data_IF_998737377193
#
_entry.id   IF_998737377193
#
_cell.length_a   1.000
_cell.length_b   1.000
_cell.length_c   1.000
_cell.angle_alpha   90.00
_cell.angle_beta   90.00
_cell.angle_gamma   90.00
#
_symmetry.space_group_name_H-M   'P 1'
#
loop_
_entity.id
_entity.type
_entity.pdbx_description
1 polymer ?
#
# COMPACT_ATOMS: atom_id res chain seq x y z
N UNK A 1 6.86 19.23 -17.95
CA UNK A 1 6.70 19.68 -17.28
C UNK A 1 7.33 18.66 -15.71
N UNK A 2 7.44 19.46 -14.61
CA UNK A 2 8.52 19.04 -13.74
C UNK A 2 7.24 17.89 -13.07
N UNK A 3 8.02 16.35 -13.11
CA UNK A 3 7.05 15.60 -11.94
C UNK A 3 6.96 16.00 -10.64
N UNK A 4 6.19 16.43 -10.35
CA UNK A 4 5.78 16.84 -8.64
C UNK A 4 6.41 15.44 -7.67
N UNK A 5 7.37 15.99 -6.62
CA UNK A 5 8.25 14.93 -5.47
C UNK A 5 6.97 14.40 -5.25
N UNK A 6 6.85 12.86 -4.85
CA UNK A 6 5.49 12.48 -4.27
C UNK A 6 5.77 12.60 -2.70
N UNK A 7 4.63 13.09 -2.14
CA UNK A 7 4.49 13.13 -0.40
C UNK A 7 4.24 11.56 -0.15
N UNK A 8 5.55 10.99 0.68
CA UNK A 8 5.05 9.76 1.08
C UNK A 8 4.62 9.69 2.36
N UNK A 9 4.72 10.47 3.46
CA UNK A 9 4.45 11.07 4.60
C UNK A 9 2.87 10.75 4.97
N UNK A 10 1.96 10.04 5.54
CA UNK A 10 -0.04 10.26 5.92
C UNK A 10 0.68 10.45 7.26
N UNK A 11 0.79 12.19 7.70
CA UNK A 11 0.34 12.67 8.92
C UNK A 11 -0.60 11.76 9.90
N UNK A 12 -1.73 11.35 8.95
CA UNK A 12 -2.96 10.80 9.65
C UNK A 12 -2.86 9.28 10.57
N UNK A 13 -1.93 8.99 9.58
CA UNK A 13 -1.82 7.33 10.25
C UNK A 13 -0.43 7.19 10.44
N UNK A 14 0.58 8.12 10.49
CA UNK A 14 1.64 8.16 11.11
C UNK A 14 2.31 7.01 9.90
N UNK A 15 2.60 7.15 8.87
CA UNK A 15 3.46 6.36 8.53
C UNK A 15 3.85 6.66 6.84
N UNK A 16 4.84 5.93 6.45
CA UNK A 16 5.07 6.23 4.63
C UNK A 16 4.43 5.29 4.15
N UNK A 17 3.29 5.68 3.17
CA UNK A 17 2.69 4.74 1.97
C UNK A 17 2.58 5.61 0.74
N UNK A 18 2.18 4.81 0.16
CA UNK A 18 1.31 4.81 -0.84
C UNK A 18 -0.16 4.20 -1.11
N UNK A 19 -1.13 4.69 -1.81
CA UNK A 19 -2.74 4.72 -1.93
C UNK A 19 -2.40 4.10 -3.51
N UNK A 20 -3.91 2.48 -3.72
CA UNK A 20 -3.66 2.33 -4.53
C UNK A 20 -4.84 2.62 -4.76
N UNK A 21 -5.83 3.10 -5.76
CA UNK A 21 -7.30 3.86 -5.85
C UNK A 21 -7.25 2.92 -7.18
N UNK A 22 -8.88 1.88 -7.06
CA UNK A 22 -9.38 1.75 -7.79
C UNK A 22 -10.25 2.05 -9.06
N UNK A 23 -10.24 1.94 -9.82
CA UNK A 23 -10.71 2.71 -11.27
C UNK A 23 -12.50 2.38 -11.05
N UNK A 24 -12.55 0.78 -11.16
CA UNK A 24 -13.85 0.25 -11.15
C UNK A 24 -13.40 -1.15 -10.00
N UNK A 25 -14.18 -0.93 -8.97
CA UNK A 25 -14.07 -1.83 -7.83
C UNK A 25 -15.18 -2.60 -8.03
N UNK A 26 -15.08 -4.02 -8.18
CA UNK A 26 -16.08 -5.57 -8.28
C UNK A 26 -16.29 -6.18 -6.98
N UNK A 27 -16.55 -6.94 -7.37
CA UNK A 27 -16.49 -8.63 -6.18
C UNK A 27 -15.03 -9.00 -6.73
N UNK A 28 -14.92 -9.32 -8.24
CA UNK A 28 -13.79 -10.34 -8.09
C UNK A 28 -12.89 -9.52 -8.43
N UNK A 29 -12.31 -8.12 -8.03
CA UNK A 29 -11.46 -7.61 -7.73
C UNK A 29 -10.82 -8.13 -5.89
N UNK A 30 -11.66 -8.48 -5.27
CA UNK A 30 -11.28 -8.64 -3.99
C UNK A 30 -10.54 -10.28 -4.29
N UNK A 31 -11.12 -10.97 -4.98
CA UNK A 31 -10.26 -12.48 -5.02
C UNK A 31 -9.14 -12.28 -5.84
N UNK A 32 -8.92 -11.71 -6.94
CA UNK A 32 -7.35 -10.61 -7.43
C UNK A 32 -6.50 -10.02 -6.20
N UNK A 33 -7.01 -9.18 -5.55
CA UNK A 33 -6.26 -8.67 -4.54
C UNK A 33 -5.46 -9.68 -3.48
N UNK A 34 -6.66 -10.45 -2.85
CA UNK A 34 -6.05 -12.10 -2.34
C UNK A 34 -5.10 -12.67 -3.35
N UNK A 35 -5.11 -12.71 -4.25
CA UNK A 35 -3.72 -13.53 -5.20
C UNK A 35 -2.89 -12.77 -5.00
N UNK A 36 -2.74 -11.58 -5.55
CA UNK A 36 -1.82 -10.93 -5.30
C UNK A 36 -0.83 -10.67 -3.99
N UNK A 37 -1.90 -10.83 -2.52
CA UNK A 37 -1.47 -10.74 -1.54
C UNK A 37 -0.40 -12.01 -1.20
N UNK A 38 -1.29 -12.79 -1.35
CA UNK A 38 -0.63 -14.57 -1.47
C UNK A 38 0.83 -14.56 -1.75
N UNK A 39 0.70 -14.15 -3.19
CA UNK A 39 1.85 -14.44 -3.90
C UNK A 39 2.88 -13.84 -3.30
N UNK A 40 3.08 -12.78 -2.69
CA UNK A 40 3.58 -11.28 -1.94
C UNK A 40 3.92 -12.29 -0.54
N UNK A 41 3.63 -13.34 -0.27
CA UNK A 41 3.66 -13.67 1.41
C UNK A 41 2.86 -13.28 2.62
N UNK A 42 2.09 -12.29 1.57
CA UNK A 42 1.25 -11.70 3.18
C UNK A 42 0.53 -12.45 4.16
N UNK A 43 0.90 -12.30 5.55
CA UNK A 43 0.02 -12.87 6.11
C UNK A 43 -1.28 -12.02 7.28
N UNK A 44 -2.10 -12.33 6.72
CA UNK A 44 -3.68 -11.61 7.55
C UNK A 44 -3.70 -11.77 8.86
N UNK A 45 -3.60 -10.34 9.64
CA UNK A 45 -3.58 -10.44 11.35
C UNK A 45 -5.26 -10.14 11.27
N UNK A 46 -5.87 -10.86 12.18
CA UNK A 46 -7.01 -10.95 12.29
C UNK A 46 -8.21 -10.14 12.94
N UNK A 47 -7.10 -9.44 14.08
CA UNK A 47 -7.46 -8.30 15.03
C UNK A 47 -7.25 -6.66 14.69
N UNK A 48 -5.97 -6.41 13.84
CA UNK A 48 -6.18 -5.19 13.15
C UNK A 48 -6.58 -5.20 11.47
N UNK A 49 -7.57 -6.41 10.96
CA UNK A 49 -8.06 -6.73 10.36
C UNK A 49 -7.08 -6.14 8.94
N UNK A 50 -5.81 -6.48 8.78
CA UNK A 50 -4.98 -6.01 7.39
C UNK A 50 -4.09 -7.27 7.53
N UNK A 51 -2.83 -7.44 6.42
CA UNK A 51 -2.63 -7.83 6.01
C UNK A 51 -0.90 -7.05 5.95
N UNK A 52 -0.20 -8.14 6.59
CA UNK A 52 1.26 -7.87 6.58
C UNK A 52 2.65 -8.23 5.63
N UNK A 53 3.52 -7.65 4.95
CA UNK A 53 4.25 -8.28 3.71
C UNK A 53 5.48 -8.32 4.68
N UNK A 54 6.69 -9.45 4.85
CA UNK A 54 7.82 -8.83 5.91
C UNK A 54 8.65 -8.09 4.53
N UNK A 55 9.12 -7.22 5.40
CA UNK A 55 10.34 -6.16 5.17
C UNK A 55 11.47 -7.20 5.02
N UNK A 56 12.79 -5.75 4.56
CA UNK A 56 13.79 -6.35 4.55
C UNK A 56 14.09 -7.57 6.13
N UNK A 57 13.38 -6.47 7.18
CA UNK A 57 13.47 -7.08 8.53
C UNK A 57 12.05 -7.52 9.00
N UNK A 58 12.02 -8.59 9.59
CA UNK A 58 10.51 -8.55 10.56
C UNK A 58 9.92 -7.54 10.97
N UNK A 59 11.02 -6.92 11.97
CA UNK A 59 10.54 -5.66 13.03
C UNK A 59 10.19 -4.61 12.09
N UNK A 60 9.97 -4.34 10.70
CA UNK A 60 9.39 -3.35 10.22
C UNK A 60 8.58 -3.90 9.06
N UNK A 61 7.56 -4.59 9.01
CA UNK A 61 6.82 -4.71 8.01
C UNK A 61 6.52 -3.87 7.10
N UNK A 62 5.77 -4.24 5.57
CA UNK A 62 4.99 -3.24 5.37
C UNK A 62 3.46 -3.42 5.14
N UNK A 63 2.47 -2.75 5.91
CA UNK A 63 1.26 -3.13 6.39
C UNK A 63 -0.01 -3.04 5.04
N UNK A 64 -0.55 -3.64 4.52
CA UNK A 64 -1.46 -3.29 3.34
C UNK A 64 -3.05 -3.23 3.71
N UNK A 65 -3.85 -2.57 3.96
CA UNK A 65 -4.80 -2.08 4.97
C UNK A 65 -5.93 -1.34 3.51
N UNK A 66 -7.29 -1.62 3.76
CA UNK A 66 -8.60 -0.87 2.86
C UNK A 66 -8.17 0.78 3.60
N UNK A 67 -8.00 2.04 2.25
CA UNK A 67 -7.69 2.72 2.50
C UNK A 67 -9.12 3.63 3.05
N UNK A 68 -10.30 3.59 2.12
CA UNK A 68 -11.68 3.70 2.87
C UNK A 68 -12.17 3.23 3.21
N UNK A 69 -12.47 2.93 5.03
CA UNK A 69 -13.00 2.31 5.59
C UNK A 69 -15.21 2.91 5.90
N UNK A 70 -15.94 2.22 5.62
CA UNK A 70 -16.01 1.32 6.80
C UNK A 70 -15.38 -0.27 6.18
N UNK A 71 -14.89 -0.18 5.14
CA UNK A 71 -14.70 -1.72 4.74
C UNK A 71 -13.69 -2.40 5.07
N UNK A 72 -13.44 -3.42 5.51
CA UNK A 72 -12.05 -4.08 5.70
C UNK A 72 -11.64 -5.29 5.08
N UNK A 73 -10.22 -5.10 4.84
CA UNK A 73 -9.74 -6.20 3.79
C UNK A 73 -10.49 -7.58 4.34
N UNK A 74 -10.92 -8.74 3.73
CA UNK A 74 -11.41 -10.12 4.14
C UNK A 74 -9.95 -10.50 4.14
N UNK A 75 -10.50 -11.39 5.31
CA UNK A 75 -9.43 -12.63 5.25
C UNK A 75 -9.16 -13.53 3.61
N UNK A 76 -7.94 -14.14 3.64
CA UNK A 76 -8.04 -15.57 2.28
C UNK A 76 -9.12 -16.12 2.51
N UNK A 77 -9.49 -16.86 3.10
CA UNK A 77 -11.17 -17.52 3.55
C UNK A 77 -11.99 -16.81 3.88
N UNK A 78 -12.38 -15.15 4.13
CA UNK A 78 -13.40 -15.14 3.88
C UNK A 78 -14.28 -14.82 2.47
N UNK A 79 -15.46 -15.03 2.33
CA UNK A 79 -16.71 -15.32 0.86
C UNK A 79 -16.71 -13.27 1.43
N UNK A 80 -16.17 -12.13 1.38
CA UNK A 80 -16.56 -11.22 1.23
C UNK A 80 -16.40 -10.34 -0.01
N UNK A 81 -17.48 -10.95 -0.94
CA UNK A 81 -17.89 -10.52 -2.35
C UNK A 81 -19.02 -9.32 -2.29
N UNK A 82 -19.22 -9.14 -0.30
CA UNK A 82 -20.03 -7.63 -0.53
C UNK A 82 -19.93 -6.74 -0.86
N UNK A 83 -18.61 -6.43 -0.37
CA UNK A 83 -17.99 -4.70 -0.16
C UNK A 83 -16.43 -4.68 -1.65
N UNK A 84 -17.14 -4.49 -2.76
CA UNK A 84 -15.94 -4.06 -3.46
C UNK A 84 -14.84 -3.42 -2.78
N UNK A 85 -13.34 -3.64 -2.68
CA UNK A 85 -12.31 -2.35 -1.68
C UNK A 85 -12.46 -1.76 -2.82
N UNK A 86 -12.42 -0.22 -3.13
CA UNK A 86 -12.21 0.59 -3.63
C UNK A 86 -11.00 1.12 -3.11
N UNK A 87 -9.93 0.65 -2.52
CA UNK A 87 -8.59 1.39 -2.63
C UNK A 87 -7.76 0.48 -1.58
N UNK A 88 -6.61 0.59 -1.34
CA UNK A 88 -5.38 0.12 -0.46
C UNK A 88 -4.59 1.06 -0.08
N UNK A 89 -4.00 1.02 1.18
CA UNK A 89 -2.95 2.06 1.71
C UNK A 89 -1.57 0.81 1.96
N UNK A 90 -0.64 1.17 1.37
CA UNK A 90 0.51 0.17 1.45
C UNK A 90 1.47 0.91 2.47
N UNK A 91 1.55 1.00 3.32
CA UNK A 91 2.47 1.42 4.39
C UNK A 91 3.39 0.51 5.38
N UNK A 92 4.56 1.79 5.94
CA UNK A 92 5.30 1.73 6.37
C UNK A 92 4.95 2.46 7.97
N UNK A 93 4.53 1.35 8.88
CA UNK A 93 4.94 2.13 10.23
C UNK A 93 5.77 3.10 10.90
N UNK A 94 5.79 3.90 11.18
CA UNK A 94 6.81 5.42 11.76
C UNK A 94 7.10 5.01 13.20
N UNK A 95 7.71 4.44 14.17
CA UNK A 95 7.87 4.10 15.58
C UNK A 95 8.82 5.11 15.92
N UNK A 96 8.54 5.64 17.31
CA UNK A 96 9.34 6.81 17.61
C UNK A 96 10.45 7.01 17.35
N UNK A 97 10.88 8.28 16.84
CA UNK A 97 12.25 8.47 16.16
C UNK A 97 13.03 7.35 14.88
N UNK A 98 11.94 6.68 14.08
CA UNK A 98 12.46 5.99 12.89
C UNK A 98 12.87 7.42 11.75
N UNK A 99 14.16 6.97 11.43
CA UNK A 99 14.10 7.76 10.30
C UNK A 99 13.61 6.89 9.21
N UNK A 100 13.36 7.38 7.68
CA UNK A 100 12.37 7.08 6.74
C UNK A 100 13.79 6.07 6.02
N UNK A 101 12.30 4.85 5.79
CA UNK A 101 12.55 3.54 5.50
C UNK A 101 14.33 3.01 4.76
N UNK A 102 14.29 2.31 4.59
CA UNK A 102 15.80 2.09 3.76
C UNK A 102 15.75 1.83 1.87
N UNK A 103 16.67 2.24 1.23
CA UNK A 103 16.22 2.10 -0.34
C UNK A 103 14.97 0.37 -0.04
N UNK A 104 15.84 -0.50 0.51
CA UNK A 104 15.21 -1.85 0.04
C UNK A 104 13.87 -2.02 0.42
N UNK A 105 13.48 -1.56 1.41
CA UNK A 105 12.30 -1.29 1.64
C UNK A 105 11.07 -0.13 1.09
N UNK A 106 11.50 0.68 0.50
CA UNK A 106 10.96 1.70 0.07
C UNK A 106 10.95 1.13 -1.88
N UNK A 107 11.85 -0.32 -2.35
CA UNK A 107 11.37 -0.69 -3.58
C UNK A 107 10.59 -1.60 -3.24
N UNK A 108 10.66 -2.37 -1.98
CA UNK A 108 9.41 -3.50 -2.17
C UNK A 108 8.05 -2.33 -1.83
N UNK A 109 7.90 -1.35 -1.32
CA UNK A 109 6.76 -0.72 -0.86
C UNK A 109 6.15 -0.16 -2.44
N UNK A 110 6.68 0.16 -3.21
CA UNK A 110 6.47 0.44 -4.97
C UNK A 110 6.06 -0.55 -5.18
N UNK A 111 6.33 -1.95 -5.50
CA UNK A 111 6.76 -2.91 -6.36
C UNK A 111 5.45 -3.24 -5.72
N UNK A 112 4.82 -3.53 -4.80
CA UNK A 112 3.67 -4.12 -4.03
C UNK A 112 2.75 -2.97 -3.93
N UNK A 113 2.39 -1.70 -4.31
CA UNK A 113 1.12 -0.31 -4.90
C UNK A 113 1.93 -0.69 -6.11
N UNK A 114 2.39 -1.18 -6.63
CA UNK A 114 2.32 -1.62 -8.65
C UNK A 114 1.60 -2.67 -8.46
N UNK A 115 2.37 -4.03 -8.38
CA UNK A 115 1.26 -5.08 -8.56
C UNK A 115 -0.08 -4.81 -8.10
N UNK A 116 -0.50 -3.92 -6.86
CA UNK A 116 -2.08 -3.46 -6.83
C UNK A 116 -2.52 -3.10 -7.90
N UNK A 117 -2.04 -1.97 -8.06
CA UNK A 117 -2.47 -1.15 -9.41
C UNK A 117 -2.78 -1.79 -10.35
N UNK A 118 -1.91 -2.68 -10.97
CA UNK A 118 -2.38 -3.46 -12.26
C UNK A 118 -3.30 -4.45 -11.78
N UNK A 119 -4.00 -4.28 -11.31
CA UNK A 119 -5.92 -5.15 -11.11
C UNK A 119 -6.71 -4.20 -11.19
N UNK A 120 -6.23 -2.74 -12.09
CA UNK A 120 -7.09 -2.06 -12.68
C UNK A 120 -7.47 -0.85 -11.66
N UNK A 121 -5.96 0.03 -11.09
CA UNK A 121 -5.94 1.27 -10.60
C UNK A 121 -4.98 1.67 -10.58
N UNK A 122 -4.89 3.22 -9.82
CA UNK A 122 -3.42 3.77 -9.98
C UNK A 122 -3.05 4.30 -7.98
N UNK A 123 -1.92 4.26 -8.64
CA UNK A 123 -0.72 4.55 -7.38
C UNK A 123 -0.83 6.26 -6.98
N UNK A 124 -1.84 6.79 -5.94
CA UNK A 124 -1.48 7.91 -5.53
C UNK A 124 -0.73 8.15 -4.25
N UNK A 125 0.30 9.62 -4.01
CA UNK A 125 0.84 9.98 -2.92
C UNK A 125 -0.19 9.81 -1.95
N UNK A 126 0.58 10.34 -0.47
CA UNK A 126 -0.39 10.63 0.68
C UNK A 126 -1.71 11.96 0.67
N UNK A 127 -1.12 13.21 -0.69
CA UNK A 127 -1.76 14.04 -0.78
C UNK A 127 -2.88 13.41 -1.72
N UNK A 128 -3.02 12.45 -2.37
CA UNK A 128 -4.01 11.92 -3.60
C UNK A 128 -3.67 12.16 -4.62
N UNK A 129 -2.07 12.81 -4.92
CA UNK A 129 -2.05 12.82 -6.42
C UNK A 129 -1.08 11.54 -7.21
N UNK A 130 -1.51 11.28 -8.59
CA UNK A 130 -1.16 10.46 -9.30
C UNK A 130 0.18 10.70 -9.21
N UNK A 131 1.18 9.19 -8.51
CA UNK A 131 2.76 8.72 -8.62
C UNK A 131 2.88 8.50 -10.22
N UNK A 132 3.86 9.48 -10.81
CA UNK A 132 4.55 9.18 -11.78
C UNK A 132 5.72 8.53 -11.91
N UNK A 133 6.48 7.84 -12.89
CA UNK A 133 7.39 6.70 -13.23
C UNK A 133 8.65 7.61 -12.46
N UNK A 134 8.97 8.91 -12.37
CA UNK A 134 10.05 9.73 -11.92
C UNK A 134 9.53 10.00 -10.64
N UNK A 135 8.24 9.91 -9.98
CA UNK A 135 7.93 9.37 -8.84
C UNK A 135 8.29 8.66 -7.79
N UNK A 136 8.08 7.67 -8.39
CA UNK A 136 8.14 6.42 -7.95
C UNK A 136 9.90 6.24 -7.97
N UNK A 137 10.55 6.72 -8.73
CA UNK A 137 12.00 6.63 -8.37
C UNK A 137 12.87 7.62 -7.28
N UNK A 138 11.74 9.05 -7.07
CA UNK A 138 11.84 9.98 -6.31
C UNK A 138 11.77 8.78 -4.54
N UNK A 139 10.78 8.29 -4.80
CA UNK A 139 10.38 7.18 -3.47
C UNK A 139 11.34 6.43 -3.23
N UNK A 140 11.63 5.48 -3.93
CA UNK A 140 12.59 4.48 -4.33
C UNK A 140 14.24 5.34 -3.40
N UNK A 141 14.74 6.45 -4.36
CA UNK A 141 15.78 7.27 -3.59
C UNK A 141 15.55 7.67 -1.98
N UNK A 142 14.68 7.40 -1.63
CA UNK A 142 14.52 8.40 -0.42
C UNK A 142 14.07 9.96 -0.38
N UNK A 143 13.88 10.07 -1.48
CA UNK A 143 13.85 11.85 -1.96
C UNK A 143 12.34 12.06 -1.94
N UNK A 144 10.85 11.34 -1.86
CA UNK A 144 9.89 11.83 -1.66
C UNK A 144 9.71 12.72 -0.14
N UNK A 145 8.43 13.60 -0.44
CA UNK A 145 8.27 14.94 0.62
C UNK A 145 8.30 13.65 1.98
N UNK A 146 8.94 13.84 3.26
CA UNK A 146 8.19 13.47 4.57
C UNK A 146 7.99 14.15 5.41
#
# INVERSE_FOLDING_TARGET
MSAEVPVLVDEKSQAWGLFVVFDSPEAALNQRIGSVLASAGAVFESESKSFTVAGVSPRNPIYIVNAYPPGKLPSFNDDNDQWPIKGLSVKILKERGSSTPNKLQLVRLVSLAKDMARLGGKVVDAEKQPVTEAGFQSVIAGKAKV
#
